data_IF_825467092616
#
_entry.id   IF_825467092616
#
_cell.length_a   1.000
_cell.length_b   1.000
_cell.length_c   1.000
_cell.angle_alpha   90.00
_cell.angle_beta   90.00
_cell.angle_gamma   90.00
#
_symmetry.space_group_name_H-M   'P 1'
#
loop_
_entity.id
_entity.type
_entity.pdbx_description
1 polymer ?
#
# COMPACT_ATOMS: atom_id res chain seq x y z
N UNK A 1 -21.42 -10.76 -8.43
CA UNK A 1 -21.04 -11.99 -7.24
C UNK A 1 -21.74 -12.78 -7.51
N UNK A 2 -20.57 -13.83 -7.61
CA UNK A 2 -21.63 -15.52 -7.28
C UNK A 2 -21.76 -15.31 -5.94
N UNK A 3 -22.91 -16.12 -5.55
CA UNK A 3 -23.70 -16.14 -4.34
C UNK A 3 -22.51 -17.49 -3.68
N UNK A 4 -22.07 -17.05 -2.45
CA UNK A 4 -21.48 -18.21 -1.09
C UNK A 4 -20.27 -18.00 -1.28
N UNK A 5 -19.21 -17.25 -2.66
CA UNK A 5 -17.86 -17.40 -2.66
C UNK A 5 -17.45 -16.82 -1.70
N UNK A 6 -17.07 -15.97 -0.90
CA UNK A 6 -16.92 -15.60 0.35
C UNK A 6 -17.40 -16.71 1.89
N UNK A 7 -18.10 -16.84 2.12
CA UNK A 7 -18.25 -18.46 2.93
C UNK A 7 -17.85 -19.05 2.25
N UNK A 8 -17.57 -19.91 1.37
CA UNK A 8 -17.07 -21.28 1.11
C UNK A 8 -15.40 -20.96 1.20
N UNK A 9 -14.61 -19.65 0.75
CA UNK A 9 -13.40 -19.45 0.77
C UNK A 9 -13.25 -19.28 2.40
N UNK A 10 -14.06 -18.97 3.46
CA UNK A 10 -13.98 -18.95 5.02
C UNK A 10 -13.94 -20.15 5.42
N UNK A 11 -14.88 -21.35 4.88
CA UNK A 11 -15.10 -22.61 5.43
C UNK A 11 -13.64 -23.84 4.93
N UNK A 12 -13.51 -22.94 3.64
CA UNK A 12 -12.26 -24.06 2.89
C UNK A 12 -11.07 -23.81 3.60
N UNK A 13 -10.52 -22.40 4.07
CA UNK A 13 -9.17 -22.42 4.44
C UNK A 13 -9.15 -22.62 5.31
N UNK A 14 -10.33 -22.90 6.45
CA UNK A 14 -9.84 -23.05 7.84
C UNK A 14 -8.75 -24.32 8.25
N UNK A 15 -8.16 -24.16 9.58
CA UNK A 15 -7.05 -25.26 9.97
C UNK A 15 -8.23 -26.34 10.21
N UNK A 16 -7.82 -27.70 10.68
CA UNK A 16 -8.76 -28.71 11.00
C UNK A 16 -8.20 -29.56 11.92
N UNK A 17 -8.15 -29.24 13.44
CA UNK A 17 -7.11 -29.92 14.20
C UNK A 17 -6.93 -31.59 14.05
N UNK A 18 -7.39 -32.26 12.92
CA UNK A 18 -7.44 -34.09 13.00
C UNK A 18 -7.15 -34.00 11.37
N UNK A 19 -7.49 -32.63 10.74
CA UNK A 19 -6.57 -32.61 9.52
C UNK A 19 -6.32 -31.73 9.21
N UNK A 20 -4.69 -31.48 9.50
CA UNK A 20 -3.66 -30.24 9.08
C UNK A 20 -3.64 -30.09 7.75
N UNK A 21 -3.66 -31.31 6.65
CA UNK A 21 -3.13 -31.25 5.65
C UNK A 21 -1.64 -31.04 5.58
N UNK A 22 -1.10 -32.13 4.82
CA UNK A 22 0.55 -32.03 4.57
C UNK A 22 0.64 -31.50 3.34
N UNK A 23 1.19 -30.25 3.10
CA UNK A 23 2.21 -29.27 2.67
C UNK A 23 3.95 -28.57 3.00
N UNK A 24 4.48 -29.39 2.51
CA UNK A 24 5.72 -28.83 2.68
C UNK A 24 6.74 -27.88 1.69
N UNK A 25 7.02 -26.49 2.07
CA UNK A 25 6.99 -25.87 1.20
C UNK A 25 8.17 -25.93 0.14
N UNK A 26 8.17 -25.80 -0.97
CA UNK A 26 9.28 -26.23 -1.57
C UNK A 26 10.46 -24.55 -1.66
N UNK A 27 11.11 -24.52 -0.90
CA UNK A 27 11.76 -23.81 -0.38
C UNK A 27 12.80 -22.62 -2.16
N UNK A 28 13.12 -23.76 -2.76
CA UNK A 28 13.83 -23.65 -4.26
C UNK A 28 12.94 -23.17 -4.94
N UNK A 29 11.46 -23.22 -4.89
CA UNK A 29 10.52 -21.67 -5.76
C UNK A 29 10.09 -20.66 -5.04
N UNK A 30 11.02 -20.42 -4.18
CA UNK A 30 10.46 -19.19 -3.17
C UNK A 30 10.76 -17.95 -3.94
N UNK A 31 9.87 -17.32 -4.57
CA UNK A 31 9.04 -16.15 -5.34
C UNK A 31 10.52 -14.87 -4.33
N UNK A 32 10.93 -13.88 -5.37
CA UNK A 32 11.38 -12.69 -5.38
C UNK A 32 10.94 -12.09 -4.31
N UNK A 33 11.35 -11.54 -3.04
CA UNK A 33 10.24 -11.20 -2.45
C UNK A 33 10.63 -9.21 -2.73
N UNK A 34 10.83 -8.69 -3.62
CA UNK A 34 11.06 -7.84 -4.25
C UNK A 34 11.03 -7.16 -5.79
N UNK A 35 10.26 -6.26 -5.77
CA UNK A 35 10.10 -5.89 -7.54
C UNK A 35 10.84 -4.93 -7.78
N UNK A 36 11.62 -4.38 -9.09
CA UNK A 36 12.26 -3.57 -9.08
C UNK A 36 11.90 -3.12 -10.70
N UNK A 37 12.03 -1.91 -10.84
CA UNK A 37 12.01 -1.34 -12.26
C UNK A 37 13.19 -0.61 -12.88
N UNK A 38 13.88 -1.57 -13.27
CA UNK A 38 15.63 -1.19 -13.97
C UNK A 38 15.69 -0.34 -14.85
N UNK A 39 14.31 -0.35 -15.81
CA UNK A 39 14.78 0.62 -16.78
C UNK A 39 13.50 1.33 -16.91
N UNK A 40 12.92 2.22 -15.48
CA UNK A 40 12.19 3.42 -15.71
C UNK A 40 13.18 4.12 -15.77
N UNK A 41 12.47 5.39 -16.39
CA UNK A 41 12.93 6.38 -17.44
C UNK A 41 13.65 7.37 -16.17
N UNK A 42 13.26 7.06 -14.41
CA UNK A 42 13.55 7.66 -13.73
C UNK A 42 13.57 7.59 -12.19
N UNK A 43 14.41 7.01 -11.44
CA UNK A 43 14.37 7.18 -10.23
C UNK A 43 14.78 8.30 -9.21
N UNK A 44 13.87 8.65 -8.06
CA UNK A 44 13.84 9.54 -7.23
C UNK A 44 14.59 8.79 -6.04
N UNK A 45 15.72 8.81 -5.30
CA UNK A 45 16.16 9.03 -3.94
C UNK A 45 15.26 9.53 -2.76
N UNK A 46 14.45 8.68 -2.03
CA UNK A 46 14.12 9.07 -1.06
C UNK A 46 14.53 10.41 -0.07
N UNK A 47 14.19 10.88 0.75
CA UNK A 47 14.68 11.87 1.61
C UNK A 47 15.33 11.04 3.04
N UNK A 48 16.51 10.77 3.69
CA UNK A 48 16.30 10.20 4.87
C UNK A 48 15.35 10.80 5.80
N UNK A 49 14.83 9.68 6.42
CA UNK A 49 13.97 10.47 7.62
C UNK A 49 14.66 10.58 9.10
N UNK A 50 14.58 11.91 9.62
CA UNK A 50 14.85 12.30 10.90
C UNK A 50 13.51 12.34 11.51
N UNK A 51 13.60 11.02 12.22
CA UNK A 51 12.15 10.96 13.40
C UNK A 51 11.87 11.66 14.69
N UNK A 52 12.75 13.04 14.63
CA UNK A 52 12.85 13.78 15.52
C UNK A 52 12.47 15.12 15.26
N UNK A 53 11.87 15.17 13.94
CA UNK A 53 10.97 16.01 13.44
C UNK A 53 9.27 15.49 13.55
N UNK A 54 8.64 13.92 14.23
CA UNK A 54 7.93 13.43 13.74
C UNK A 54 7.19 13.71 15.39
N UNK A 55 6.86 14.15 16.22
CA UNK A 55 6.18 14.29 17.38
C UNK A 55 4.98 14.55 17.40
N UNK A 56 4.44 13.08 17.70
CA UNK A 56 3.16 12.77 18.17
C UNK A 56 2.96 11.57 18.79
N UNK A 57 2.65 11.19 19.65
CA UNK A 57 2.52 10.09 21.02
C UNK A 57 1.73 9.10 20.24
N UNK A 58 1.54 7.79 20.22
CA UNK A 58 1.07 6.79 19.19
C UNK A 58 -0.14 6.75 20.31
N UNK A 59 -1.00 7.28 21.33
CA UNK A 59 -2.02 7.64 22.03
C UNK A 59 -2.70 8.36 21.46
N UNK A 60 -2.29 10.07 21.08
CA UNK A 60 -2.60 11.01 20.43
C UNK A 60 -3.16 10.90 19.01
N UNK A 61 -2.03 10.01 18.35
CA UNK A 61 -2.61 9.34 16.83
C UNK A 61 -3.83 8.71 16.54
N UNK A 62 -3.44 7.69 17.72
CA UNK A 62 -5.01 6.77 17.48
C UNK A 62 -6.62 7.68 18.10
N UNK A 63 -6.27 8.67 18.92
CA UNK A 63 -7.36 9.64 19.56
C UNK A 63 -7.70 10.05 18.22
N UNK A 64 -6.92 10.77 17.71
CA UNK A 64 -6.80 11.69 16.30
C UNK A 64 -7.30 11.02 15.25
N UNK A 65 -7.08 9.70 14.74
CA UNK A 65 -6.90 9.06 13.49
C UNK A 65 -8.56 9.07 13.34
N UNK A 66 -9.01 9.44 11.91
CA UNK A 66 -10.21 9.72 11.43
C UNK A 66 -9.95 9.84 9.56
N UNK A 67 -10.91 8.98 8.83
CA UNK A 67 -11.01 8.93 8.11
C UNK A 67 -11.19 10.40 7.51
N UNK A 68 -10.48 11.19 6.56
CA UNK A 68 -10.71 12.34 6.52
C UNK A 68 -10.63 12.38 4.93
N UNK A 69 -11.34 13.17 4.40
CA UNK A 69 -12.33 12.74 2.71
C UNK A 69 -12.17 13.87 1.90
N UNK A 70 -11.91 15.32 2.22
CA UNK A 70 -11.97 15.87 1.55
C UNK A 70 -10.50 17.27 1.79
N UNK A 71 -9.62 17.37 0.58
CA UNK A 71 -8.63 17.60 0.65
C UNK A 71 -8.58 19.32 0.14
N UNK A 72 -7.21 19.96 0.59
CA UNK A 72 -7.07 20.85 -0.33
C UNK A 72 -6.46 20.99 -1.56
N UNK A 73 -6.91 20.81 -3.03
CA UNK A 73 -6.81 20.36 -4.33
C UNK A 73 -5.33 21.43 -4.45
N UNK A 74 -5.57 22.50 -4.23
CA UNK A 74 -4.21 23.86 -4.56
C UNK A 74 -3.10 23.03 -3.87
N UNK A 75 -2.93 22.44 -2.72
CA UNK A 75 -1.51 22.21 -2.15
C UNK A 75 -0.78 21.34 -2.37
N UNK A 76 0.45 21.43 -1.86
CA UNK A 76 1.62 20.69 -2.42
C UNK A 76 1.86 19.46 -1.35
N UNK A 77 2.34 18.25 -1.07
CA UNK A 77 3.12 17.73 -0.03
C UNK A 77 4.21 17.84 -0.16
N UNK A 78 5.22 18.10 0.94
CA UNK A 78 6.92 17.56 1.14
C UNK A 78 7.02 16.55 0.94
N UNK A 79 8.31 16.59 0.39
CA UNK A 79 8.96 15.04 0.06
C UNK A 79 9.17 14.37 0.89
N UNK A 80 9.53 15.08 2.08
CA UNK A 80 9.98 14.85 3.50
C UNK A 80 8.66 14.03 4.25
N UNK A 81 7.50 15.04 4.01
CA UNK A 81 6.33 13.60 4.64
C UNK A 81 6.00 12.37 3.85
N UNK A 82 6.05 12.52 2.85
CA UNK A 82 6.05 11.30 1.58
C UNK A 82 6.47 10.23 1.93
N UNK A 83 8.32 10.83 2.14
CA UNK A 83 9.70 9.59 2.74
C UNK A 83 8.76 9.22 3.64
N UNK A 84 8.67 9.68 5.15
CA UNK A 84 7.98 9.45 5.93
C UNK A 84 6.73 8.57 6.25
N UNK A 85 5.80 8.55 5.85
CA UNK A 85 4.93 8.08 5.36
C UNK A 85 5.19 6.71 4.18
N UNK A 86 6.07 6.91 3.50
CA UNK A 86 6.37 5.37 2.48
C UNK A 86 7.25 4.43 3.66
N UNK A 87 7.96 4.92 4.46
CA UNK A 87 8.83 4.29 5.41
C UNK A 87 7.69 3.56 6.19
N UNK A 88 6.98 4.69 7.12
CA UNK A 88 6.15 4.48 7.44
C UNK A 88 4.89 3.07 7.66
N UNK A 89 5.06 2.95 6.05
CA UNK A 89 4.25 1.66 5.63
C UNK A 89 4.40 0.27 5.51
N UNK A 90 5.83 0.63 4.23
CA UNK A 90 6.60 -0.88 3.97
C UNK A 90 8.26 -0.36 4.54
N UNK A 91 8.73 0.26 5.09
CA UNK A 91 10.21 0.71 5.37
C UNK A 91 10.69 -0.39 5.84
N UNK A 92 12.07 -0.69 5.99
CA UNK A 92 13.22 -1.60 6.61
C UNK A 92 13.53 -1.33 8.06
N UNK A 93 13.16 -1.99 8.88
CA UNK A 93 13.46 -1.98 10.45
C UNK A 93 14.67 -2.11 11.02
N UNK A 94 14.51 -3.72 10.00
CA UNK A 94 15.82 -4.63 10.87
C UNK A 94 16.62 -5.61 9.43
N UNK A 95 16.98 -6.23 9.78
CA UNK A 95 17.70 -7.18 8.97
C UNK A 95 18.29 -8.58 9.33
N UNK A 96 18.10 -9.47 9.03
CA UNK A 96 18.62 -10.58 9.27
C UNK A 96 18.40 -12.08 7.99
N UNK A 97 19.85 -12.17 8.16
CA UNK A 97 20.15 -13.01 6.88
C UNK A 97 19.91 -12.28 5.57
N UNK A 98 18.96 -12.66 5.00
CA UNK A 98 18.72 -11.60 3.10
C UNK A 98 17.60 -11.53 3.42
N UNK A 99 16.79 -11.69 4.62
CA UNK A 99 15.08 -10.72 5.06
C UNK A 99 15.04 -9.51 5.73
N UNK A 100 14.59 -8.61 5.04
CA UNK A 100 14.44 -7.64 5.21
C UNK A 100 13.46 -6.87 5.76
N UNK A 101 13.15 -6.82 7.14
CA UNK A 101 11.70 -6.53 7.90
C UNK A 101 11.56 -5.30 7.87
N UNK A 102 10.34 -5.35 7.94
CA UNK A 102 9.35 -4.16 7.48
C UNK A 102 8.73 -3.14 8.57
N UNK A 103 7.90 -1.88 8.62
CA UNK A 103 7.13 -1.34 9.69
C UNK A 103 6.29 -1.93 9.51
N UNK A 104 5.57 -2.42 8.76
CA UNK A 104 4.41 -3.45 8.74
C UNK A 104 4.69 -4.89 8.95
N UNK A 105 3.83 -5.62 9.86
CA UNK A 105 3.95 -7.26 9.50
C UNK A 105 3.72 -7.71 8.22
N UNK A 106 4.43 -8.88 8.52
CA UNK A 106 3.84 -10.01 7.41
C UNK A 106 3.83 -11.47 7.91
N UNK A 107 2.66 -12.08 7.62
CA UNK A 107 2.76 -13.38 8.11
C UNK A 107 3.90 -14.30 7.20
N UNK A 108 4.74 -15.41 7.93
CA UNK A 108 6.19 -15.42 7.32
C UNK A 108 6.87 -14.93 7.25
N UNK A 109 7.04 -13.47 7.33
CA UNK A 109 8.04 -12.52 6.33
C UNK A 109 7.81 -12.59 5.05
N UNK A 110 7.01 -12.55 4.16
CA UNK A 110 6.82 -13.19 3.17
C UNK A 110 6.79 -12.04 2.29
N UNK A 111 6.14 -10.26 3.01
CA UNK A 111 5.99 -9.51 2.29
C UNK A 111 5.10 -9.37 0.93
N UNK A 112 4.14 -9.91 0.34
CA UNK A 112 3.25 -9.70 -1.03
C UNK A 112 3.30 -8.95 -1.34
N UNK A 113 3.33 -8.05 -0.37
CA UNK A 113 2.53 -6.62 -0.74
C UNK A 113 3.44 -5.14 -1.56
N UNK A 114 3.12 -5.39 -2.79
CA UNK A 114 3.95 -3.92 -3.19
C UNK A 114 3.61 -2.47 -3.50
N UNK A 115 3.72 -1.64 -3.08
CA UNK A 115 3.36 0.03 -2.94
C UNK A 115 3.61 0.74 -4.00
N UNK A 116 2.77 0.72 -4.89
CA UNK A 116 2.61 1.99 -5.74
C UNK A 116 1.86 3.53 -5.29
N UNK A 117 2.42 4.40 -5.76
CA UNK A 117 1.75 5.78 -5.09
C UNK A 117 1.83 6.65 -6.82
N UNK A 118 0.29 6.87 -6.88
CA UNK A 118 0.26 7.91 -7.84
C UNK A 118 0.01 9.23 -7.04
N UNK A 119 1.15 10.41 -7.58
CA UNK A 119 1.75 11.52 -6.93
C UNK A 119 0.67 12.34 -8.43
N UNK A 120 -0.33 13.48 -7.56
CA UNK A 120 -0.48 13.83 -8.11
C UNK A 120 0.13 15.59 -7.87
N UNK A 121 0.08 15.67 -6.88
CA UNK A 121 0.84 17.28 -6.26
C UNK A 121 2.20 16.95 -4.96
N UNK A 122 3.63 16.61 -5.40
CA UNK A 122 4.42 16.81 -4.23
C UNK A 122 5.40 17.50 -4.63
N UNK A 123 5.72 18.21 -4.05
CA UNK A 123 7.07 18.85 -4.21
C UNK A 123 8.39 18.11 -4.82
N UNK A 124 8.90 18.83 -5.60
CA UNK A 124 10.21 17.96 -6.75
C UNK A 124 9.78 16.74 -6.94
N UNK A 125 8.23 16.42 -7.06
CA UNK A 125 8.62 15.00 -7.70
C UNK A 125 7.04 15.22 -8.80
N UNK A 126 7.15 14.94 -10.11
CA UNK A 126 6.55 14.07 -11.00
C UNK A 126 5.38 13.90 -10.75
N UNK A 127 4.15 14.71 -11.39
CA UNK A 127 3.08 13.89 -11.66
C UNK A 127 3.18 12.65 -12.23
N UNK A 128 2.65 11.25 -11.62
CA UNK A 128 2.36 10.30 -12.17
C UNK A 128 2.58 9.27 -11.76
N UNK A 129 2.55 7.83 -11.99
CA UNK A 129 2.52 6.33 -11.00
C UNK A 129 4.07 6.32 -10.83
N UNK A 130 3.98 5.90 -9.78
CA UNK A 130 5.92 5.34 -9.11
C UNK A 130 5.46 4.29 -8.23
N UNK A 131 6.47 3.14 -8.57
CA UNK A 131 6.60 2.42 -7.69
C UNK A 131 7.84 2.32 -6.38
N UNK A 132 7.27 1.73 -5.36
CA UNK A 132 8.68 1.98 -4.35
C UNK A 132 9.45 1.20 -4.29
N UNK A 133 10.67 1.27 -4.18
CA UNK A 133 11.68 0.19 -4.07
C UNK A 133 12.64 -0.06 -2.59
N UNK A 134 11.88 -1.07 -2.02
CA UNK A 134 12.47 -1.41 -0.67
C UNK A 134 13.53 -0.80 -0.66
N UNK A 135 14.47 -2.13 -1.55
CA UNK A 135 15.74 -2.20 -1.02
C UNK A 135 16.85 -0.61 -1.15
N UNK A 136 16.38 0.08 -2.21
CA UNK A 136 17.14 1.02 -2.47
C UNK A 136 16.36 2.38 -1.79
N UNK A 137 15.27 1.96 -1.25
CA UNK A 137 14.48 3.29 -0.41
C UNK A 137 14.18 4.41 -1.41
N UNK A 138 13.75 3.90 -2.72
CA UNK A 138 13.06 5.03 -3.63
C UNK A 138 12.27 4.82 -4.42
N UNK A 139 11.62 5.46 -4.98
CA UNK A 139 10.46 5.62 -5.90
C UNK A 139 10.99 5.89 -7.76
N UNK A 140 10.24 4.59 -8.19
CA UNK A 140 10.69 4.34 -9.71
C UNK A 140 9.29 4.90 -10.26
N UNK A 141 9.83 5.92 -11.42
CA UNK A 141 8.74 6.30 -12.20
C UNK A 141 7.78 5.20 -13.27
N UNK A 142 7.08 4.44 -13.11
CA UNK A 142 6.02 3.23 -13.84
C UNK A 142 5.74 3.89 -14.98
N UNK A 143 4.96 5.11 -14.82
CA UNK A 143 3.93 5.57 -15.84
C UNK A 143 3.87 7.58 -15.63
N UNK A 144 3.71 8.20 -16.58
CA UNK A 144 3.64 9.77 -16.66
C UNK A 144 1.87 10.12 -17.10
N UNK A 145 1.47 9.10 -17.77
CA UNK A 145 0.47 9.30 -18.30
C UNK A 145 -1.03 9.07 -18.10
N UNK A 146 -0.91 9.38 -16.65
CA UNK A 146 -2.31 8.70 -15.78
C UNK A 146 -2.55 10.08 -15.35
N UNK A 147 -4.13 10.33 -15.27
CA UNK A 147 -4.99 11.46 -14.93
C UNK A 147 -5.59 11.08 -13.40
N UNK A 148 -5.45 11.98 -12.42
CA UNK A 148 -6.13 11.74 -11.31
C UNK A 148 -7.83 11.47 -11.35
N UNK A 149 -8.36 11.93 -12.67
CA UNK A 149 -9.95 11.56 -13.48
C UNK A 149 -10.15 9.96 -13.17
N UNK A 150 -9.20 9.55 -14.27
CA UNK A 150 -8.52 8.16 -14.69
C UNK A 150 -8.75 7.15 -13.50
N UNK A 151 -7.99 7.58 -12.47
CA UNK A 151 -7.91 6.96 -10.92
C UNK A 151 -9.57 6.83 -10.48
N UNK A 152 -9.95 8.33 -10.50
CA UNK A 152 -10.99 8.11 -9.67
C UNK A 152 -12.41 7.31 -10.36
N UNK A 153 -12.27 7.44 -11.86
CA UNK A 153 -13.57 7.04 -12.40
C UNK A 153 -12.85 5.24 -12.28
N UNK A 154 -12.00 4.49 -11.97
CA UNK A 154 -11.38 2.92 -11.52
C UNK A 154 -11.75 3.08 -10.01
N UNK A 155 -11.61 4.05 -9.07
CA UNK A 155 -12.38 4.41 -7.69
C UNK A 155 -14.07 4.40 -7.86
N UNK A 156 -15.30 4.44 -8.53
CA UNK A 156 -16.22 4.48 -8.28
C UNK A 156 -16.67 5.70 -8.44
N UNK A 157 -15.56 6.97 -9.41
CA UNK A 157 -15.86 7.88 -9.20
C UNK A 157 -15.89 9.25 -7.46
N UNK A 158 -14.98 8.14 -6.61
CA UNK A 158 -14.96 8.53 -5.49
C UNK A 158 -14.17 10.23 -5.26
N UNK A 159 -14.68 11.55 -5.39
CA UNK A 159 -14.06 12.61 -5.30
C UNK A 159 -12.94 13.13 -4.76
N UNK A 160 -12.44 12.32 -3.35
CA UNK A 160 -11.59 12.64 -2.41
C UNK A 160 -10.04 11.67 -3.62
N UNK A 161 -9.99 10.86 -4.52
CA UNK A 161 -8.99 10.84 -5.38
C UNK A 161 -8.92 11.75 -5.93
N UNK A 162 -9.61 12.45 -7.01
CA UNK A 162 -8.99 13.88 -7.68
C UNK A 162 -8.21 14.66 -6.90
N UNK A 163 -8.92 14.79 -5.85
CA UNK A 163 -7.73 16.02 -4.94
C UNK A 163 -6.95 14.98 -4.24
N UNK A 164 -6.72 14.27 -3.36
CA UNK A 164 -5.74 13.74 -2.81
C UNK A 164 -4.21 14.13 -3.61
N UNK A 165 -3.31 14.62 -2.80
CA UNK A 165 -1.80 14.91 -2.92
C UNK A 165 -1.49 13.59 -3.83
N UNK A 166 -1.71 12.45 -3.30
CA UNK A 166 -1.03 11.26 -3.55
C UNK A 166 -2.11 10.22 -3.34
N UNK A 167 -2.24 8.95 -3.73
CA UNK A 167 -2.80 7.90 -3.72
C UNK A 167 -2.23 6.80 -3.58
N UNK A 168 -1.96 6.24 -2.47
CA UNK A 168 -1.21 4.85 -2.20
C UNK A 168 -2.01 3.46 -3.12
N UNK A 169 -1.75 2.68 -3.70
CA UNK A 169 -2.43 1.69 -4.19
C UNK A 169 -1.34 0.33 -4.14
N UNK A 170 -1.74 -0.08 -3.03
CA UNK A 170 -1.38 -2.28 -3.06
C UNK A 170 -2.02 -3.09 -3.62
N UNK A 171 -1.08 -3.65 -4.46
CA UNK A 171 -1.04 -4.94 -5.05
C UNK A 171 -0.40 -6.16 -4.23
N UNK A 172 -1.06 -6.91 -4.59
CA UNK A 172 -0.56 -8.30 -4.03
C UNK A 172 0.07 -9.38 -5.39
N UNK A 173 1.44 -9.65 -5.16
CA UNK A 173 2.14 -10.75 -5.72
C UNK A 173 1.88 -11.83 -5.37
N UNK A 174 0.90 -12.53 -5.30
CA UNK A 174 0.15 -13.38 -4.65
C UNK A 174 0.99 -14.54 -4.04
N UNK A 175 2.06 -14.95 -5.86
CA UNK A 175 2.67 -15.94 -5.25
C UNK A 175 3.49 -15.98 -3.97
N UNK A 176 3.84 -14.82 -3.74
CA UNK A 176 4.90 -14.85 -2.83
C UNK A 176 4.58 -15.06 -1.27
N UNK A 177 3.14 -15.28 -1.29
CA UNK A 177 2.23 -16.35 -0.34
C UNK A 177 1.46 -17.49 -0.56
N UNK A 178 1.41 -17.36 -1.61
CA UNK A 178 0.60 -18.65 -2.01
C UNK A 178 1.47 -20.33 -1.97
N UNK A 179 2.99 -19.72 -2.21
CA UNK A 179 3.95 -21.15 -2.45
C UNK A 179 4.22 -21.58 -0.98
N UNK A 180 3.63 -20.57 -0.24
CA UNK A 180 3.67 -21.63 1.42
C UNK A 180 2.50 -21.72 1.92
N UNK A 181 1.46 -21.20 2.04
CA UNK A 181 0.76 -20.73 2.39
C UNK A 181 -0.99 -21.31 1.58
N UNK A 182 -0.58 -21.85 0.54
CA UNK A 182 -1.49 -22.36 -0.83
C UNK A 182 -3.08 -21.14 -0.80
N UNK A 183 -4.13 -21.60 -0.72
CA UNK A 183 -5.35 -20.71 -1.11
C UNK A 183 -5.82 -19.92 0.42
N UNK A 184 -4.98 -20.36 2.11
CA UNK A 184 -5.16 -19.56 2.68
C UNK A 184 -4.11 -18.39 2.84
N UNK A 185 -3.46 -18.22 1.93
CA UNK A 185 -2.84 -17.35 1.90
C UNK A 185 -3.34 -15.62 1.30
N UNK A 186 -4.74 -16.32 0.97
CA UNK A 186 -5.15 -14.96 0.50
C UNK A 186 -5.52 -13.95 1.64
N UNK A 187 -6.18 -14.69 3.35
CA UNK A 187 -6.32 -14.21 3.96
C UNK A 187 -5.17 -13.72 5.17
N UNK A 188 -4.08 -14.06 4.60
CA UNK A 188 -3.00 -12.86 5.08
C UNK A 188 -2.46 -11.60 4.31
N UNK A 189 -2.60 -12.13 2.85
CA UNK A 189 -2.33 -11.24 2.21
C UNK A 189 -3.61 -9.40 2.74
N UNK A 190 -4.56 -10.02 2.45
CA UNK A 190 -5.50 -8.86 3.00
C UNK A 190 -5.40 -8.81 4.54
N UNK A 191 -4.65 -9.35 5.64
CA UNK A 191 -4.48 -8.99 7.15
C UNK A 191 -3.26 -7.74 6.79
N UNK A 192 -2.26 -8.29 6.10
CA UNK A 192 -0.83 -7.52 5.46
C UNK A 192 -1.84 -6.44 5.48
N UNK A 193 -2.57 -6.08 3.94
CA UNK A 193 -2.70 -4.73 3.74
C UNK A 193 -3.51 -3.64 4.82
N UNK A 194 -4.40 -4.59 5.29
CA UNK A 194 -4.82 -4.00 6.46
C UNK A 194 -3.91 -3.20 7.85
N UNK A 195 -2.88 -3.78 7.98
CA UNK A 195 -1.60 -3.40 8.67
C UNK A 195 -1.19 -2.14 8.30
N UNK A 196 -0.70 -2.54 7.12
CA UNK A 196 0.23 -1.50 6.08
C UNK A 196 -0.82 -0.28 6.15
N UNK A 197 -2.45 -0.34 5.88
CA UNK A 197 -3.21 1.17 5.77
C UNK A 197 -3.37 1.80 6.96
N UNK A 198 -3.46 1.09 8.17
CA UNK A 198 -3.74 1.61 9.45
C UNK A 198 -2.15 2.56 9.62
N UNK A 199 -0.80 2.10 9.53
CA UNK A 199 0.39 2.21 9.38
C UNK A 199 0.48 3.42 8.69
N UNK A 200 -0.54 3.72 7.65
CA UNK A 200 -0.59 4.66 6.55
C UNK A 200 -1.32 6.31 7.65
N UNK A 201 -2.39 5.81 8.22
CA UNK A 201 -3.09 6.12 8.72
C UNK A 201 -2.27 6.99 10.31
N UNK A 202 -2.15 6.47 11.11
CA UNK A 202 -1.54 7.00 12.03
C UNK A 202 0.00 7.80 11.54
N UNK A 203 0.77 7.15 10.12
CA UNK A 203 1.51 8.50 9.64
C UNK A 203 1.23 9.87 9.51
N UNK A 204 -0.13 9.88 8.58
CA UNK A 204 -0.99 10.95 8.40
C UNK A 204 -1.60 11.90 9.16
N UNK A 205 -1.69 11.23 10.96
CA UNK A 205 -1.85 12.15 11.52
C UNK A 205 -0.96 12.48 12.50
N UNK A 206 0.46 12.39 12.58
CA UNK A 206 1.75 12.41 12.72
C UNK A 206 2.34 13.95 11.74
N UNK A 207 2.08 13.74 10.38
CA UNK A 207 2.15 14.57 9.81
C UNK A 207 1.12 15.85 9.31
N UNK A 208 -0.45 15.71 9.96
CA UNK A 208 -1.06 16.90 9.85
C UNK A 208 -1.72 16.27 8.66
N UNK A 209 -1.88 15.47 8.13
CA UNK A 209 -2.73 14.95 6.57
C UNK A 209 -3.88 14.48 7.24
N UNK A 210 -4.67 14.50 6.09
CA UNK A 210 -5.63 13.64 6.02
C UNK A 210 -5.45 12.10 5.56
N UNK A 211 -6.23 10.75 5.69
CA UNK A 211 -6.33 10.01 5.08
C UNK A 211 -7.67 9.11 4.92
N UNK A 212 -7.75 8.76 3.60
CA UNK A 212 -8.65 7.49 3.75
C UNK A 212 -8.51 6.02 3.02
N UNK A 213 -8.35 5.20 3.54
CA UNK A 213 -8.56 3.92 2.84
C UNK A 213 -9.84 3.51 2.27
N UNK A 214 -9.72 2.85 0.84
CA UNK A 214 -10.65 3.02 0.17
C UNK A 214 -10.58 1.29 -0.60
N UNK A 215 -11.65 0.42 -0.52
CA UNK A 215 -11.43 -1.20 -0.32
C UNK A 215 -12.70 -1.52 -1.70
N UNK A 216 -13.09 0.17 -2.57
CA UNK A 216 -14.21 -0.04 -3.61
C UNK A 216 -13.44 0.38 -4.55
N UNK A 217 -13.15 -0.56 -5.32
CA UNK A 217 -12.94 0.31 -7.05
C UNK A 217 -13.49 -1.01 -7.78
N UNK A 218 -13.17 -0.66 -9.47
CA UNK A 218 -12.95 -1.53 -10.10
C UNK A 218 -11.69 -2.04 -10.49
N UNK A 219 -11.55 -3.65 -10.17
CA UNK A 219 -10.24 -4.08 -9.50
C UNK A 219 -9.43 -4.37 -11.40
N UNK A 220 -9.92 -4.91 -12.43
CA UNK A 220 -9.79 -4.79 -13.68
C UNK A 220 -9.20 -3.55 -14.41
N UNK A 221 -9.91 -1.68 -13.72
CA UNK A 221 -10.05 -1.28 -14.21
C UNK A 221 -7.99 -0.73 -13.38
N UNK A 222 -7.80 -0.94 -12.30
CA UNK A 222 -7.06 -0.43 -11.12
C UNK A 222 -5.50 -1.25 -12.32
N UNK A 223 -5.78 -2.72 -12.18
CA UNK A 223 -5.12 -3.77 -12.66
C UNK A 223 -4.23 -3.40 -13.72
N UNK A 224 -5.05 -2.60 -14.66
CA UNK A 224 -4.25 -2.34 -16.26
C UNK A 224 -4.16 -0.70 -16.43
N UNK A 225 -4.34 0.22 -15.15
CA UNK A 225 -3.46 1.48 -14.94
C UNK A 225 -2.30 0.79 -14.32
N UNK A 226 -2.08 0.17 -13.52
CA UNK A 226 -0.92 -0.06 -12.90
C UNK A 226 -0.07 -0.92 -13.54
N UNK A 227 -0.36 -1.62 -14.41
CA UNK A 227 0.49 -2.42 -15.32
C UNK A 227 0.25 -3.35 -15.46
N UNK A 228 -0.38 -4.54 -14.00
CA UNK A 228 -0.18 -5.83 -13.63
C UNK A 228 -1.70 -6.73 -14.37
N UNK A 229 -1.64 -7.67 -14.05
CA UNK A 229 -1.88 -8.74 -14.93
C UNK A 229 -3.50 -8.99 -14.03
N UNK A 230 -3.24 -8.95 -12.87
CA UNK A 230 -4.74 -8.87 -12.19
C UNK A 230 -4.88 -10.53 -11.66
N UNK A 231 -3.57 -11.27 -11.75
CA UNK A 231 -3.99 -12.93 -11.53
C UNK A 231 -2.73 -12.86 -10.51
N UNK A 232 -1.51 -12.69 -10.35
CA UNK A 232 0.10 -13.34 -10.12
C UNK A 232 -0.08 -12.13 -9.34
N UNK A 233 -0.38 -10.81 -9.98
CA UNK A 233 -0.02 -9.70 -9.69
C UNK A 233 -1.58 -8.78 -9.53
N UNK A 234 -2.43 -8.58 -8.36
CA UNK A 234 -3.25 -7.97 -8.32
C UNK A 234 -3.48 -6.65 -7.15
N UNK A 235 -3.89 -5.16 -7.52
CA UNK A 235 -4.35 -4.69 -6.58
C UNK A 235 -5.96 -5.25 -5.43
N UNK A 236 -5.64 -4.95 -4.05
CA UNK A 236 -5.88 -5.32 -3.24
C UNK A 236 -6.58 -3.98 -2.27
N UNK A 237 -5.98 -3.24 -2.11
CA UNK A 237 -6.59 -2.21 -1.68
C UNK A 237 -5.96 -0.49 -2.05
N UNK A 238 -6.59 0.58 -1.27
CA UNK A 238 -5.68 1.79 -1.70
C UNK A 238 -6.24 2.55 -0.93
N UNK A 239 -5.38 3.65 -0.78
CA UNK A 239 -5.43 4.72 -0.01
C UNK A 239 -5.43 6.03 -0.40
N UNK A 240 -6.22 7.39 -0.02
CA UNK A 240 -5.70 8.86 -0.60
C UNK A 240 -5.16 9.93 0.75
N UNK A 241 -4.21 10.51 0.76
CA UNK A 241 -3.67 11.23 1.11
C UNK A 241 -3.71 12.81 0.73
N UNK A 242 -4.11 13.70 1.82
CA UNK A 242 -3.80 14.96 1.64
C UNK A 242 -4.04 15.90 2.56
N UNK A 243 -3.74 17.36 2.22
CA UNK A 243 -3.59 18.07 2.99
C UNK A 243 -4.96 18.40 3.66
N UNK A 244 -5.74 18.34 4.44
CA UNK A 244 -7.01 18.61 5.19
C UNK A 244 -7.64 19.59 4.57
N UNK A 245 -8.92 19.94 4.19
CA UNK A 245 -9.78 21.14 4.20
C UNK A 245 -9.74 21.14 5.98
N UNK A 246 -9.47 22.66 6.67
CA UNK A 246 -9.81 22.00 8.03
C UNK A 246 -11.70 22.09 8.17
N UNK A 247 -12.14 21.49 8.58
CA UNK A 247 -13.46 21.23 9.14
C UNK A 247 -13.51 21.45 10.89
N UNK A 248 -13.87 22.88 11.11
CA UNK A 248 -13.87 22.33 12.38
C UNK A 248 -14.70 21.21 13.05
N UNK A 249 -14.29 20.48 13.10
CA UNK A 249 -14.74 19.46 14.21
C UNK A 249 -14.65 19.68 15.53
N UNK A 250 -15.48 20.33 16.23
CA UNK A 250 -15.99 20.31 17.73
C UNK A 250 -16.10 19.45 18.29
#
# INVERSE_FOLDING_TARGET
MRKDIGDRFQEETKYDPHDMGGHVPDWIKRPEPFKEYPDSVRSVQLPEIDLSRYNLSLAEALLKRRSRRAYRADRRLKLDDLSFLIWATQGVTARYGNTLFRTAPSAGALYPVETYIFVRAVESLKKGLWHYNVRRFELELVRDDISEDELAQAALMQSMVQKAQVVFLWTAVVNRSKWKYLERAYRYIYLDAGHICQNLYLAAEVCGLGCCGIGAFFDDWLNRLLGVDGTDETIIYMATIGVPKTTELS
#
